data_IF_903621926910
#
_entry.id   IF_903621926910
#
_cell.length_a   1.000
_cell.length_b   1.000
_cell.length_c   1.000
_cell.angle_alpha   90.00
_cell.angle_beta   90.00
_cell.angle_gamma   90.00
#
_symmetry.space_group_name_H-M   'P 1'
#
loop_
_entity.id
_entity.type
_entity.pdbx_description
1 polymer ?
#
# COMPACT_ATOMS: atom_id res chain seq x y z
N UNK A 1 25.78 -7.35 8.34
CA UNK A 1 24.77 -7.01 8.08
C UNK A 1 23.31 -7.85 8.65
N UNK A 2 22.34 -7.77 9.38
CA UNK A 2 21.39 -8.68 10.17
C UNK A 2 20.74 -9.83 8.63
N UNK A 3 19.89 -10.34 9.21
CA UNK A 3 19.10 -10.94 8.42
C UNK A 3 18.07 -10.51 7.76
N UNK A 4 17.36 -9.38 8.58
CA UNK A 4 16.13 -8.66 8.25
C UNK A 4 16.57 -7.84 7.38
N UNK A 5 18.01 -7.18 7.14
CA UNK A 5 18.45 -5.86 6.29
C UNK A 5 18.47 -6.77 5.15
N UNK A 6 18.96 -8.27 4.78
CA UNK A 6 19.27 -8.86 3.28
C UNK A 6 18.01 -9.32 2.57
N UNK A 7 16.55 -9.81 3.61
CA UNK A 7 15.63 -9.78 3.25
C UNK A 7 15.14 -8.37 2.38
N UNK A 8 15.17 -7.45 3.53
CA UNK A 8 14.72 -6.17 3.23
C UNK A 8 15.31 -5.88 2.07
N UNK A 9 16.72 -5.68 1.77
CA UNK A 9 17.67 -5.33 0.49
C UNK A 9 16.61 -6.22 -1.19
N UNK A 10 16.65 -7.58 -0.49
CA UNK A 10 16.33 -8.40 -1.69
C UNK A 10 14.57 -7.92 -2.29
N UNK A 11 14.04 -7.64 -0.94
CA UNK A 11 12.89 -7.39 -1.49
C UNK A 11 12.94 -5.95 -2.22
N UNK A 12 13.74 -4.69 -1.62
CA UNK A 12 13.44 -4.18 -2.61
C UNK A 12 14.30 -3.85 -3.78
N UNK A 13 15.28 -4.73 -4.14
CA UNK A 13 15.80 -4.60 -5.36
C UNK A 13 14.78 -5.58 -6.25
N UNK A 14 13.65 -6.01 -5.92
CA UNK A 14 12.97 -6.99 -6.47
C UNK A 14 11.66 -5.89 -7.00
N UNK A 15 11.14 -5.37 -5.69
CA UNK A 15 10.13 -4.52 -6.21
C UNK A 15 10.10 -3.07 -6.35
N UNK A 16 11.33 -2.40 -6.02
CA UNK A 16 11.73 -1.21 -5.99
C UNK A 16 10.92 -0.14 -4.85
N UNK A 17 11.12 0.79 -4.60
CA UNK A 17 10.49 1.70 -3.69
C UNK A 17 8.90 1.76 -3.82
N UNK A 18 8.36 0.99 -2.57
CA UNK A 18 6.55 1.00 -2.33
C UNK A 18 6.30 2.66 -2.29
N UNK A 19 5.24 3.06 -2.39
CA UNK A 19 4.77 3.99 -1.36
C UNK A 19 3.82 3.69 -0.93
N UNK A 20 3.28 4.79 -0.16
CA UNK A 20 2.24 4.50 0.69
C UNK A 20 1.25 3.78 -0.22
N UNK A 21 0.46 3.26 1.30
CA UNK A 21 -1.20 2.46 0.69
C UNK A 21 -1.76 3.51 -0.51
N UNK A 22 -2.49 2.47 -1.38
CA UNK A 22 -2.94 3.01 -2.50
C UNK A 22 -3.69 3.95 -2.30
N UNK A 23 -4.52 5.02 -3.02
CA UNK A 23 -4.70 6.18 -2.52
C UNK A 23 -5.79 6.06 -4.02
N UNK A 24 -7.31 6.48 -3.96
CA UNK A 24 -7.88 6.99 -5.38
C UNK A 24 -7.92 8.04 -6.33
N UNK A 25 -7.19 7.47 -7.24
CA UNK A 25 -6.83 9.07 -7.62
C UNK A 25 -8.05 8.42 -9.40
N UNK A 26 -9.08 10.19 -9.08
CA UNK A 26 -9.56 10.54 -9.69
C UNK A 26 -9.59 10.80 -11.22
N UNK A 27 -8.38 11.11 -11.27
CA UNK A 27 -7.73 10.95 -12.79
C UNK A 27 -7.67 10.05 -13.44
N UNK A 28 -7.72 8.35 -13.26
CA UNK A 28 -7.63 7.47 -13.60
C UNK A 28 -8.34 6.36 -13.03
N UNK A 29 -9.28 7.12 -12.10
CA UNK A 29 -10.65 6.01 -11.54
C UNK A 29 -9.81 4.94 -10.80
N UNK A 30 -9.06 4.62 -10.66
CA UNK A 30 -8.48 3.81 -9.92
C UNK A 30 -7.46 4.05 -8.66
N UNK A 31 -7.30 3.26 -7.53
CA UNK A 31 -6.26 2.73 -6.41
C UNK A 31 -4.81 2.61 -6.88
N UNK A 32 -4.29 3.72 -6.66
CA UNK A 32 -2.86 3.26 -7.02
C UNK A 32 -1.76 4.05 -6.21
N UNK A 33 -0.64 2.83 -6.11
CA UNK A 33 0.62 3.44 -5.04
C UNK A 33 1.02 4.18 -5.92
N UNK A 34 1.39 5.18 -4.93
CA UNK A 34 2.35 6.64 -5.66
C UNK A 34 4.10 6.13 -5.30
N UNK A 35 4.80 5.68 -6.15
CA UNK A 35 6.12 5.05 -6.13
C UNK A 35 6.88 6.40 -6.00
N UNK A 36 7.53 6.10 -4.82
CA UNK A 36 8.38 6.98 -4.19
C UNK A 36 8.20 8.43 -3.65
N UNK A 37 6.75 8.25 -3.56
CA UNK A 37 5.78 9.25 -2.71
C UNK A 37 5.66 8.52 -0.96
N UNK A 38 6.25 9.21 -0.32
CA UNK A 38 6.51 8.64 1.46
C UNK A 38 5.55 9.59 2.32
N UNK A 39 4.76 10.88 1.33
CA UNK A 39 4.31 11.64 1.68
C UNK A 39 2.87 11.15 3.19
N UNK A 40 2.84 11.63 4.15
CA UNK A 40 1.40 10.94 4.92
C UNK A 40 0.52 11.12 4.48
N UNK A 41 -0.86 10.63 4.07
CA UNK A 41 -2.55 11.01 3.33
C UNK A 41 -2.56 12.57 4.56
N UNK A 42 -3.05 13.57 3.43
CA UNK A 42 -3.18 15.15 3.63
C UNK A 42 -4.75 15.35 4.15
N UNK A 43 -5.10 14.17 3.70
CA UNK A 43 -6.88 14.13 4.60
C UNK A 43 -7.55 13.56 4.97
N UNK A 44 -8.49 13.62 5.52
CA UNK A 44 -9.41 12.63 6.44
C UNK A 44 -9.48 11.32 5.33
N UNK A 45 -10.19 11.87 4.20
CA UNK A 45 -10.77 10.73 2.92
C UNK A 45 -9.64 9.62 2.94
N UNK A 46 -8.78 10.51 2.69
CA UNK A 46 -7.30 9.64 2.44
C UNK A 46 -6.86 8.44 3.09
N UNK A 47 -6.94 8.84 4.76
CA UNK A 47 -6.97 8.22 6.27
C UNK A 47 -8.02 7.06 6.06
N UNK A 48 -9.28 7.48 5.65
CA UNK A 48 -10.36 6.58 5.78
C UNK A 48 -10.22 5.65 4.52
N UNK A 49 -9.81 6.11 3.29
CA UNK A 49 -9.49 4.71 2.03
C UNK A 49 -8.32 3.82 2.47
N UNK A 50 -7.44 4.19 3.25
CA UNK A 50 -6.52 3.87 3.66
C UNK A 50 -6.99 2.24 4.81
N UNK A 51 -7.99 3.17 5.85
CA UNK A 51 -8.36 2.29 6.54
C UNK A 51 -8.94 1.15 6.15
N UNK A 52 -9.75 1.56 4.98
CA UNK A 52 -11.10 0.48 4.25
C UNK A 52 -10.06 -0.53 3.36
N UNK A 53 -8.94 -0.04 3.09
CA UNK A 53 -8.16 -0.95 2.07
C UNK A 53 -6.75 -1.94 2.96
N UNK A 54 -6.87 -1.39 4.26
CA UNK A 54 -5.95 -2.59 5.14
C UNK A 54 -6.95 -3.18 5.50
N UNK A 55 -8.75 -2.96 6.02
CA UNK A 55 -9.59 -3.79 6.78
C UNK A 55 -9.57 -4.90 5.53
N UNK A 56 -10.13 -4.61 4.13
CA UNK A 56 -10.49 -5.52 3.14
C UNK A 56 -9.28 -6.65 2.69
N UNK A 57 -8.01 -6.33 3.15
CA UNK A 57 -6.62 -6.99 2.73
C UNK A 57 -7.14 -8.37 4.05
N UNK A 58 -7.07 -8.05 4.86
CA UNK A 58 -7.07 -9.15 5.98
C UNK A 58 -8.41 -9.71 6.48
N UNK A 59 -9.55 -9.49 5.48
CA UNK A 59 -10.65 -10.47 5.58
C UNK A 59 -10.39 -11.33 5.11
N UNK A 60 -10.48 -12.70 5.72
CA UNK A 60 -10.69 -13.99 5.27
C UNK A 60 -11.49 -14.38 3.87
N UNK A 61 -11.35 -14.74 2.63
CA UNK A 61 -12.04 -15.29 1.66
C UNK A 61 -13.45 -16.14 2.45
N UNK A 62 -13.63 -16.55 3.63
CA UNK A 62 -14.84 -16.82 3.90
C UNK A 62 -16.10 -16.60 3.23
N UNK A 63 -16.75 -17.42 2.48
CA UNK A 63 -17.45 -16.95 1.20
C UNK A 63 -17.45 -16.72 0.22
N UNK A 64 -16.84 -18.19 -0.56
CA UNK A 64 -16.51 -17.94 -1.89
C UNK A 64 -18.34 -17.43 -2.58
N UNK A 65 -18.16 -16.84 -3.22
CA UNK A 65 -19.50 -17.05 -4.49
C UNK A 65 -18.50 -18.54 -5.45
#
# INVERSE_FOLDING_TARGET
MKLIDKIYQKLYDKYGPQGWWPLYNAKTGKFEYHKGNYDLPKTDQQRFEICIGAILTHIPYTYGI
#
